data_IF_860373235596
#
_entry.id   IF_860373235596
#
_cell.length_a   1.000
_cell.length_b   1.000
_cell.length_c   1.000
_cell.angle_alpha   90.00
_cell.angle_beta   90.00
_cell.angle_gamma   90.00
#
_symmetry.space_group_name_H-M   'P 1'
#
loop_
_entity.id
_entity.type
_entity.pdbx_description
1 polymer ?
#
# COMPACT_ATOMS: atom_id res chain seq x y z
N UNK A 1 23.78 21.19 -5.02
CA UNK A 1 22.99 20.35 -5.80
C UNK A 1 22.57 19.25 -5.55
N UNK A 2 21.93 18.69 -4.30
CA UNK A 2 21.27 17.25 -4.04
C UNK A 2 20.27 16.97 -5.32
N UNK A 3 20.96 15.76 -5.89
CA UNK A 3 20.01 15.44 -7.18
C UNK A 3 18.67 14.78 -6.15
N UNK A 4 17.78 15.29 -7.06
CA UNK A 4 16.13 14.72 -6.76
C UNK A 4 16.28 12.78 -7.09
N UNK A 5 16.83 12.49 -5.31
CA UNK A 5 17.39 10.83 -5.22
C UNK A 5 16.12 10.66 -5.11
N UNK A 6 15.14 10.01 -5.95
CA UNK A 6 14.15 8.79 -5.69
C UNK A 6 14.38 8.13 -4.10
N UNK A 7 13.31 8.41 -3.09
CA UNK A 7 13.76 7.31 -2.08
C UNK A 7 13.94 6.05 -1.96
N UNK A 8 15.65 5.64 -1.60
CA UNK A 8 15.62 4.27 -1.27
C UNK A 8 14.76 3.54 -0.59
N UNK A 9 13.93 2.21 -1.60
CA UNK A 9 12.79 1.92 -0.53
C UNK A 9 11.65 2.44 -1.27
N UNK A 10 11.09 2.88 -2.05
CA UNK A 10 10.13 3.49 -2.86
C UNK A 10 9.50 2.06 -4.00
N UNK A 11 10.54 1.60 -4.31
CA UNK A 11 10.17 0.39 -5.03
C UNK A 11 9.95 -1.01 -4.57
N UNK A 12 11.01 -1.13 -3.42
CA UNK A 12 10.54 -1.90 -2.32
C UNK A 12 8.99 -2.43 -1.78
N UNK A 13 9.16 -1.18 -1.02
CA UNK A 13 7.59 -0.58 -0.71
C UNK A 13 6.43 -0.56 -0.83
N UNK A 14 6.77 -0.94 -2.68
CA UNK A 14 5.77 -0.57 -3.85
C UNK A 14 5.70 -2.44 -4.11
N UNK A 15 6.61 -3.31 -4.22
CA UNK A 15 6.48 -4.72 -4.24
C UNK A 15 5.94 -5.31 -3.23
N UNK A 16 6.46 -4.85 -1.82
CA UNK A 16 5.99 -5.37 -0.74
C UNK A 16 4.26 -5.30 -0.62
N UNK A 17 3.75 -4.06 -1.47
CA UNK A 17 2.41 -3.60 -1.16
C UNK A 17 1.74 -4.50 -2.27
N UNK A 18 2.25 -5.32 -3.43
CA UNK A 18 2.01 -5.33 -4.62
C UNK A 18 1.52 -7.17 -3.84
N UNK A 19 2.32 -7.29 -3.47
CA UNK A 19 2.61 -8.84 -2.47
C UNK A 19 1.21 -8.86 -1.88
N UNK A 20 1.55 -8.32 -0.56
CA UNK A 20 0.34 -8.56 0.34
C UNK A 20 -1.07 -8.02 -0.60
N UNK A 21 -1.32 -7.56 -1.28
CA UNK A 21 -2.03 -7.14 -1.54
C UNK A 21 -2.77 -8.65 -2.61
N UNK A 22 -2.08 -9.44 -2.75
CA UNK A 22 -2.06 -10.55 -4.05
C UNK A 22 -2.00 -11.60 -3.05
N UNK A 23 -1.71 -11.54 -1.82
CA UNK A 23 -2.03 -12.61 -0.84
C UNK A 23 -3.41 -12.44 -0.36
N UNK A 24 -4.24 -11.62 -0.60
CA UNK A 24 -5.23 -11.54 -0.33
C UNK A 24 -6.18 -12.54 -0.71
N UNK A 25 -6.12 -13.01 -1.88
CA UNK A 25 -6.71 -13.87 -2.44
C UNK A 25 -6.56 -15.30 -2.14
N UNK A 26 -5.59 -15.57 -0.81
CA UNK A 26 -5.22 -17.01 -0.19
C UNK A 26 -6.83 -16.99 0.24
N UNK A 27 -7.00 -16.34 1.15
CA UNK A 27 -8.15 -16.37 2.19
C UNK A 27 -9.22 -16.10 1.58
N UNK A 28 -10.08 -16.48 0.46
CA UNK A 28 -11.27 -16.94 -0.12
C UNK A 28 -11.64 -18.16 0.10
N UNK A 29 -12.34 -18.65 0.97
CA UNK A 29 -13.20 -19.40 1.43
C UNK A 29 -14.31 -19.81 0.72
N UNK A 30 -14.07 -20.79 -0.35
CA UNK A 30 -14.55 -21.39 -1.35
C UNK A 30 -15.82 -22.01 -0.85
N UNK A 31 -15.82 -22.43 0.14
CA UNK A 31 -16.66 -22.94 0.91
C UNK A 31 -18.29 -22.65 1.44
N UNK A 32 -18.07 -21.26 1.57
CA UNK A 32 -18.96 -20.69 1.54
C UNK A 32 -20.12 -19.96 0.76
N UNK A 33 -21.50 -19.51 0.86
CA UNK A 33 -22.42 -19.20 -0.34
C UNK A 33 -22.40 -17.87 -0.34
N UNK A 34 -21.36 -16.92 -0.18
CA UNK A 34 -20.67 -15.86 -0.71
C UNK A 34 -19.26 -15.68 -1.54
N UNK A 35 -18.73 -16.91 -1.17
CA UNK A 35 -17.47 -16.86 -1.55
C UNK A 35 -17.06 -16.32 -2.84
N UNK A 36 -17.88 -16.49 -3.92
CA UNK A 36 -17.61 -15.86 -5.29
C UNK A 36 -17.79 -14.53 -5.54
N UNK A 37 -18.68 -13.91 -4.88
CA UNK A 37 -18.87 -12.14 -4.55
C UNK A 37 -17.94 -11.65 -3.65
N UNK A 38 -17.08 -12.54 -2.75
CA UNK A 38 -15.95 -12.06 -1.97
C UNK A 38 -14.81 -11.92 -2.74
N UNK A 39 -14.38 -12.77 -3.34
CA UNK A 39 -13.56 -12.32 -4.42
C UNK A 39 -13.35 -11.79 -5.43
N UNK A 40 -14.85 -11.34 -5.90
CA UNK A 40 -15.04 -10.25 -6.93
C UNK A 40 -14.44 -9.27 -6.59
N UNK A 41 -15.31 -8.79 -4.74
CA UNK A 41 -15.18 -7.50 -4.33
C UNK A 41 -13.57 -7.70 -3.79
N UNK A 42 -12.87 -8.53 -3.35
CA UNK A 42 -11.53 -8.64 -2.92
C UNK A 42 -10.50 -8.03 -4.73
N UNK A 43 -11.01 -8.88 -5.79
CA UNK A 43 -10.06 -8.82 -6.95
C UNK A 43 -10.62 -7.21 -7.08
N UNK A 44 -11.43 -6.69 -6.84
CA UNK A 44 -11.91 -4.86 -6.96
C UNK A 44 -10.77 -4.63 -6.51
N UNK A 45 -10.98 -4.49 -5.04
CA UNK A 45 -10.11 -4.13 -4.36
C UNK A 45 -8.72 -4.10 -4.73
N UNK A 46 -7.85 -5.13 -4.95
CA UNK A 46 -6.67 -5.29 -5.55
C UNK A 46 -6.32 -4.25 -6.49
N UNK A 47 -7.54 -4.92 -7.57
CA UNK A 47 -6.89 -3.68 -8.69
C UNK A 47 -6.96 -2.05 -8.53
N UNK A 48 -7.76 -1.42 -7.98
CA UNK A 48 -7.92 -0.33 -7.18
C UNK A 48 -6.78 -0.04 -6.06
N UNK A 49 -6.00 -1.33 -5.74
CA UNK A 49 -5.00 -0.81 -5.11
C UNK A 49 -3.39 -1.05 -5.69
N UNK A 50 -3.40 -1.74 -6.83
CA UNK A 50 -2.50 -1.48 -8.10
C UNK A 50 -2.51 -0.64 -8.39
N UNK A 51 -3.53 0.44 -8.74
CA UNK A 51 -3.68 1.61 -9.78
C UNK A 51 -3.08 2.50 -8.48
N UNK A 52 -3.71 2.53 -6.91
CA UNK A 52 -2.85 3.56 -5.82
C UNK A 52 -1.48 3.27 -6.04
N UNK A 53 -0.88 2.03 -5.86
CA UNK A 53 0.70 1.64 -5.85
C UNK A 53 1.43 2.26 -7.43
N UNK A 54 0.58 2.36 -8.10
CA UNK A 54 1.44 2.89 -9.58
C UNK A 54 1.07 4.36 -9.30
N UNK A 55 0.38 4.87 -8.96
CA UNK A 55 0.70 6.19 -8.62
C UNK A 55 1.07 7.16 -7.53
N UNK A 56 1.33 6.02 -6.48
CA UNK A 56 2.44 6.38 -5.43
C UNK A 56 3.86 6.24 -5.81
N UNK A 57 4.07 5.08 -6.93
CA UNK A 57 5.26 4.85 -7.72
C UNK A 57 5.81 5.86 -8.17
N UNK A 58 4.85 6.82 -8.82
CA UNK A 58 4.90 8.08 -9.92
C UNK A 58 5.09 8.99 -8.66
N UNK A 59 5.05 9.27 -7.67
CA UNK A 59 5.38 10.24 -6.62
C UNK A 59 3.91 11.02 -6.34
N UNK A 60 3.19 10.40 -6.76
CA UNK A 60 1.97 11.82 -6.29
C UNK A 60 1.53 11.57 -4.55
N UNK A 61 1.42 13.01 -4.66
CA UNK A 61 0.75 13.57 -2.78
C UNK A 61 -0.60 12.64 -2.72
N UNK A 62 -1.55 12.19 -2.84
CA UNK A 62 -2.68 11.88 -3.14
C UNK A 62 -2.53 10.39 -2.93
N UNK A 63 -1.60 9.56 -3.86
CA UNK A 63 -1.44 7.96 -3.43
C UNK A 63 -0.66 7.41 -2.41
N UNK A 64 0.13 8.70 -1.73
CA UNK A 64 0.40 8.76 -0.51
C UNK A 64 -0.31 8.87 1.03
N UNK A 65 -1.39 9.58 0.67
CA UNK A 65 -3.09 9.89 1.48
C UNK A 65 -3.82 8.36 1.32
N UNK A 66 -3.99 8.05 0.50
CA UNK A 66 -4.49 6.87 0.32
C UNK A 66 -3.89 5.51 1.04
N UNK A 67 -2.22 5.63 0.94
CA UNK A 67 -1.41 4.16 1.41
C UNK A 67 -1.69 4.51 3.12
N UNK A 68 -1.76 5.81 3.48
CA UNK A 68 -1.91 5.88 4.87
C UNK A 68 -3.15 5.59 5.66
N UNK A 69 -4.43 6.22 4.95
CA UNK A 69 -5.60 5.98 5.29
C UNK A 69 -5.79 3.99 4.43
N UNK A 70 -5.32 3.50 4.36
CA UNK A 70 -5.42 1.89 3.76
C UNK A 70 -4.67 1.47 5.06
N UNK A 71 -3.54 1.94 5.87
CA UNK A 71 -2.73 1.13 6.21
C UNK A 71 -3.89 1.81 7.74
N UNK A 72 -4.55 2.68 8.29
CA UNK A 72 -5.24 2.73 9.43
C UNK A 72 -6.36 1.70 8.87
N UNK A 73 -6.75 1.70 8.26
CA UNK A 73 -7.90 0.93 7.90
C UNK A 73 -7.71 -0.70 8.08
N UNK A 74 -6.12 -1.12 8.11
CA UNK A 74 -5.96 -2.38 8.00
C UNK A 74 -5.41 -2.58 9.38
N UNK A 75 -4.85 -1.27 10.04
CA UNK A 75 -5.05 -1.53 11.52
C UNK A 75 -5.96 -1.77 12.53
N UNK A 76 -7.48 -1.02 11.30
CA UNK A 76 -8.83 -1.75 12.47
C UNK A 76 -8.80 -2.80 12.26
N UNK A 77 -8.94 -3.49 11.12
CA UNK A 77 -9.08 -4.58 10.50
C UNK A 77 -8.34 -6.08 11.64
N UNK A 78 -7.14 -5.44 12.22
CA UNK A 78 -6.62 -6.13 13.01
C UNK A 78 -7.88 -6.39 14.61
N UNK A 79 -8.90 -6.01 14.60
CA UNK A 79 -10.12 -6.04 15.65
C UNK A 79 -10.81 -7.33 15.63
N UNK A 80 -10.78 -7.93 13.88
CA UNK A 80 -10.80 -9.08 13.65
C UNK A 80 -10.35 -10.32 13.68
N UNK A 81 -8.67 -9.73 14.07
CA UNK A 81 -7.42 -10.48 13.98
C UNK A 81 -7.69 -12.32 14.84
N UNK A 82 -8.24 -12.11 15.97
CA UNK A 82 -8.96 -13.13 16.48
C UNK A 82 -10.38 -14.20 15.72
N UNK A 83 -10.71 -13.68 14.92
CA UNK A 83 -12.05 -14.44 14.85
C UNK A 83 -11.66 -14.99 13.23
N UNK A 84 -10.50 -15.29 12.74
CA UNK A 84 -10.00 -15.68 11.43
C UNK A 84 -8.82 -16.92 11.84
N UNK A 85 -9.18 -17.74 10.77
CA UNK A 85 -7.56 -19.13 10.96
C UNK A 85 -6.37 -18.97 11.18
N UNK A 86 -5.72 -19.59 11.37
CA UNK A 86 -4.26 -19.27 11.29
C UNK A 86 -3.69 -18.55 10.06
N UNK A 87 -4.13 -18.75 8.73
CA UNK A 87 -3.39 -18.22 7.48
C UNK A 87 -3.85 -16.45 7.76
N UNK A 88 -5.28 -16.54 7.94
CA UNK A 88 -5.76 -15.12 7.93
C UNK A 88 -5.66 -14.51 8.89
N UNK A 89 -5.11 -14.94 10.40
CA UNK A 89 -4.00 -13.68 11.32
C UNK A 89 -2.47 -14.14 10.88
N UNK A 90 -2.03 -14.76 9.66
CA UNK A 90 -0.71 -14.52 9.80
C UNK A 90 -0.74 -12.87 8.54
N UNK A 91 -1.54 -13.55 7.65
CA UNK A 91 -1.94 -12.39 6.57
C UNK A 91 -2.17 -10.93 7.38
N UNK A 92 -3.00 -10.88 8.21
CA UNK A 92 -3.71 -9.75 8.79
C UNK A 92 -2.50 -8.96 9.50
N UNK A 93 -1.65 -9.93 10.24
CA UNK A 93 -0.93 -9.85 10.99
C UNK A 93 0.10 -8.84 10.32
N UNK A 94 0.91 -9.50 9.18
CA UNK A 94 2.11 -9.02 7.94
C UNK A 94 1.49 -7.73 7.54
N UNK A 95 0.42 -7.61 7.26
CA UNK A 95 -0.26 -6.30 6.63
C UNK A 95 -0.38 -5.07 7.31
N UNK A 96 -0.60 -5.79 8.72
CA UNK A 96 -0.41 -4.77 10.07
C UNK A 96 0.53 -4.59 10.52
N UNK A 97 1.99 -5.28 10.39
CA UNK A 97 3.14 -5.02 10.58
C UNK A 97 3.77 -3.73 9.14
N UNK A 98 3.37 -4.33 8.21
CA UNK A 98 3.93 -3.35 6.65
C UNK A 98 2.79 -1.76 7.09
N UNK A 99 1.85 -1.74 7.77
CA UNK A 99 1.03 -0.68 7.78
C UNK A 99 1.44 0.15 8.40
N UNK A 100 2.01 -0.45 9.89
CA UNK A 100 2.94 0.39 10.81
C UNK A 100 4.77 0.92 10.08
N UNK A 101 5.09 -0.22 9.31
CA UNK A 101 6.50 0.49 9.09
C UNK A 101 6.00 1.80 7.76
N UNK A 102 4.92 1.46 6.94
CA UNK A 102 4.69 2.36 5.69
C UNK A 102 4.23 3.56 6.65
N UNK A 103 3.42 3.47 7.62
CA UNK A 103 2.59 4.99 8.33
C UNK A 103 4.07 5.50 8.72
N UNK A 104 4.86 5.17 9.49
CA UNK A 104 6.22 5.44 9.78
C UNK A 104 7.23 6.34 8.68
N UNK A 105 7.72 5.24 7.62
CA UNK A 105 8.08 5.43 6.89
C UNK A 105 7.60 6.76 5.70
N UNK A 106 6.21 6.89 5.57
CA UNK A 106 6.25 7.77 4.22
C UNK A 106 5.70 9.00 5.48
N UNK A 107 5.69 8.74 6.80
CA UNK A 107 5.73 10.18 7.05
C UNK A 107 6.88 10.79 7.52
N UNK A 108 8.01 9.79 7.08
CA UNK A 108 9.44 10.36 6.78
C UNK A 108 9.60 12.00 6.22
N UNK A 109 10.88 12.93 6.84
CA UNK A 109 10.67 14.16 6.19
C UNK A 109 11.14 14.06 4.80
N UNK A 110 12.12 12.91 4.17
CA UNK A 110 12.92 13.45 3.06
C UNK A 110 12.17 12.55 2.21
N UNK A 111 10.86 11.59 2.87
CA UNK A 111 9.88 10.94 1.89
C UNK A 111 8.69 12.12 1.31
N UNK A 112 8.16 12.42 2.48
CA UNK A 112 7.19 13.48 2.35
C UNK A 112 7.61 14.90 1.69
N UNK A 113 9.03 15.33 1.39
CA UNK A 113 9.23 16.77 0.83
C UNK A 113 9.47 15.53 -0.80
N UNK A 114 10.03 14.38 -1.08
CA UNK A 114 9.52 14.26 -2.53
C UNK A 114 8.20 13.98 -3.21
N UNK A 115 6.75 13.74 -2.20
CA UNK A 115 5.93 13.75 -2.78
C UNK A 115 5.32 14.92 -2.71
N UNK A 116 5.65 15.77 -2.22
CA UNK A 116 5.54 17.23 -2.15
C UNK A 116 6.14 18.38 -2.93
N UNK A 117 6.73 17.86 -4.00
CA UNK A 117 8.12 18.91 -4.57
C UNK A 117 6.92 19.00 -5.76
N UNK A 118 6.97 20.07 -6.14
CA UNK A 118 6.23 20.18 -7.65
C UNK A 118 6.81 19.28 -8.71
N UNK A 119 6.25 18.83 -10.08
CA UNK A 119 6.98 18.40 -11.12
C UNK A 119 7.26 19.19 -11.95
N UNK A 120 7.24 20.71 -11.56
CA UNK A 120 7.88 21.87 -12.42
C UNK A 120 9.22 22.37 -12.19
N UNK A 121 9.53 21.76 -10.94
CA UNK A 121 11.74 21.56 -11.09
C UNK A 121 12.23 20.80 -11.57
N UNK A 122 11.71 19.74 -12.81
CA UNK A 122 12.38 18.85 -13.34
C UNK A 122 12.38 18.88 -15.13
N UNK A 123 12.11 20.17 -15.24
CA UNK A 123 12.15 20.48 -16.86
C UNK A 123 12.53 21.66 -16.45
N UNK A 124 13.89 22.12 -16.54
CA UNK A 124 14.38 23.15 -17.25
C UNK A 124 16.24 22.31 -17.15
N UNK A 125 16.81 21.53 -18.47
CA UNK A 125 18.22 21.71 -18.15
C UNK A 125 18.48 23.14 -19.20
N UNK A 126 18.59 24.03 -18.10
CA UNK A 126 19.85 25.18 -18.48
C UNK A 126 20.55 25.15 -19.88
N UNK A 127 20.33 25.27 -21.01
CA UNK A 127 21.03 25.55 -22.24
C UNK A 127 21.69 26.55 -22.10
#
# INVERSE_FOLDING_TARGET
MDAYQRPNGLTETAVLMSLTNALGWLIVDWSKPHAATTFWLFTILILVGYLVIWFYWKGRNWARILVLLTSLLCLYNLRYFLRGGIIEQVMIGSEAVLAVFLLFWLNSGNVKSFFRAPKNTQTEPSA
#
